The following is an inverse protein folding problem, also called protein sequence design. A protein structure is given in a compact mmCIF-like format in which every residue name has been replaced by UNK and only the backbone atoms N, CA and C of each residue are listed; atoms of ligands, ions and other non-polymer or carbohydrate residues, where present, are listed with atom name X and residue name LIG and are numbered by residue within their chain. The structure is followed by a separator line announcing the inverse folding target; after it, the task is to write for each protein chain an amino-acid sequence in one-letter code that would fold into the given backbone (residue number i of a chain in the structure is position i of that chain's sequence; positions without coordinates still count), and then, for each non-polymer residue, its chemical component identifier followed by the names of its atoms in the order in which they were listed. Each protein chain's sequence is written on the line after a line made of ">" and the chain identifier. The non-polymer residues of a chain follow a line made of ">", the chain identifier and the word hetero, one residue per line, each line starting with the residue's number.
data_IF_678015264260
#
_entry.id   IF_678015264260
#
_cell.length_a   1.000
_cell.length_b   1.000
_cell.length_c   1.000
_cell.angle_alpha   90.00
_cell.angle_beta   90.00
_cell.angle_gamma   90.00
#
_symmetry.space_group_name_H-M   'P 1'
#
loop_
_entity.id
_entity.type
_entity.pdbx_description
1 polymer ?
#
# COMPACT_ATOMS: atom_id res chain seq x y z
N UNK A 1 0.75 -10.15 -0.94
CA UNK A 1 1.38 -9.72 0.67
C UNK A 1 3.00 -10.16 0.78
N UNK A 2 3.52 -10.60 -0.10
CA UNK A 2 4.98 -11.46 -0.02
C UNK A 2 5.84 -9.66 -0.62
N UNK A 3 5.10 -9.39 -2.10
CA UNK A 3 5.60 -8.24 -2.12
C UNK A 3 5.29 -6.85 -1.41
N UNK A 4 4.44 -6.78 -0.69
CA UNK A 4 4.23 -5.90 0.19
C UNK A 4 5.44 -5.75 1.44
N UNK A 5 5.76 -7.15 1.91
CA UNK A 5 6.45 -7.17 2.95
C UNK A 5 8.11 -7.17 2.69
N UNK A 6 8.35 -7.30 1.02
CA UNK A 6 9.46 -7.35 0.46
C UNK A 6 9.85 -5.62 0.64
N UNK A 7 8.60 -5.32 0.23
CA UNK A 7 8.59 -3.22 0.12
C UNK A 7 9.35 -2.96 1.26
N UNK A 8 8.47 -3.35 2.42
CA UNK A 8 8.52 -2.59 3.20
C UNK A 8 10.11 -2.75 4.02
N UNK A 9 10.59 -4.08 3.70
CA UNK A 9 12.03 -4.24 4.03
C UNK A 9 13.27 -3.86 3.21
N UNK A 10 12.78 -2.83 2.57
CA UNK A 10 13.51 -1.78 1.93
C UNK A 10 13.44 -0.49 2.32
N UNK A 11 12.33 -0.34 2.63
CA UNK A 11 12.17 0.99 3.50
C UNK A 11 12.71 1.59 4.65
N UNK A 12 12.91 0.11 5.59
CA UNK A 12 13.64 -0.18 6.66
C UNK A 12 15.21 0.85 6.94
N UNK A 13 15.83 0.36 5.69
CA UNK A 13 17.20 1.49 5.94
C UNK A 13 16.92 2.83 5.31
N UNK A 14 16.11 3.07 4.35
CA UNK A 14 16.33 4.53 4.24
C UNK A 14 15.80 5.36 5.34
N UNK A 15 14.64 4.69 6.23
CA UNK A 15 14.43 5.57 7.56
C UNK A 15 15.40 5.60 8.38
N UNK A 16 16.35 4.77 8.49
CA UNK A 16 16.98 4.75 9.33
C UNK A 16 18.35 6.28 9.16
N UNK A 17 18.40 6.44 7.72
CA UNK A 17 19.17 7.08 7.10
C UNK A 17 18.65 9.10 7.22
N UNK A 18 17.41 8.90 8.01
CA UNK A 18 17.23 10.34 7.95
C UNK A 18 17.34 10.92 8.99
N UNK A 19 17.05 12.22 8.92
CA UNK A 19 17.79 13.22 10.44
C UNK A 19 16.84 12.28 11.39
N UNK A 20 17.24 13.15 12.69
CA UNK A 20 16.29 12.59 13.83
C UNK A 20 15.26 13.08 13.61
N UNK A 21 15.19 13.98 13.61
CA UNK A 21 13.67 14.64 13.58
C UNK A 21 13.01 14.50 12.48
N UNK A 22 13.22 14.14 11.27
CA UNK A 22 12.56 14.12 10.56
C UNK A 22 12.08 12.44 10.30
N UNK A 23 12.88 11.73 10.86
CA UNK A 23 12.87 10.07 11.21
C UNK A 23 11.50 9.87 12.16
N UNK A 24 11.52 10.55 13.19
CA UNK A 24 10.71 10.37 14.05
C UNK A 24 9.32 11.57 13.71
N UNK A 25 9.46 12.00 12.70
CA UNK A 25 8.12 13.20 11.88
C UNK A 25 7.69 12.38 10.98
N UNK A 26 8.17 12.32 9.68
CA UNK A 26 7.54 12.04 8.25
C UNK A 26 7.87 10.84 8.81
N UNK A 27 9.24 10.23 8.84
CA UNK A 27 9.60 8.96 8.84
C UNK A 27 8.90 8.37 9.37
N UNK A 28 8.00 8.38 10.90
CA UNK A 28 7.57 7.40 11.57
C UNK A 28 6.14 7.46 10.81
N UNK A 29 5.27 8.53 10.10
CA UNK A 29 4.16 8.28 9.48
C UNK A 29 4.14 7.32 8.24
N UNK A 30 5.22 7.30 7.85
CA UNK A 30 5.44 6.28 6.27
C UNK A 30 5.39 5.37 6.71
N UNK A 31 6.19 4.97 8.00
CA UNK A 31 6.59 3.37 8.22
C UNK A 31 5.25 2.96 9.09
N UNK A 32 4.21 3.87 9.53
CA UNK A 32 3.61 3.24 10.08
C UNK A 32 2.02 2.93 9.17
N UNK A 33 2.31 3.79 7.82
CA UNK A 33 1.18 3.19 6.82
C UNK A 33 1.66 2.38 6.19
N UNK A 34 3.24 1.86 6.32
CA UNK A 34 3.21 0.38 5.47
C UNK A 34 2.96 -0.41 6.45
N UNK A 35 3.60 -0.53 7.90
CA UNK A 35 2.55 -1.49 8.89
C UNK A 35 1.27 -1.47 8.20
N UNK A 36 0.59 -0.15 8.59
CA UNK A 36 -1.09 -0.60 7.92
C UNK A 36 -1.36 -1.61 6.67
N UNK A 37 -0.82 -1.06 5.89
CA UNK A 37 -0.79 -1.72 4.52
C UNK A 37 -0.75 -3.19 4.41
N UNK A 38 0.49 -3.68 5.46
CA UNK A 38 0.58 -5.06 5.99
C UNK A 38 -1.19 -5.53 6.82
N UNK A 39 -1.11 -4.97 7.27
CA UNK A 39 -2.18 -5.46 8.53
C UNK A 39 -2.92 -5.47 7.14
N UNK A 40 -3.78 -4.34 6.83
CA UNK A 40 -4.73 -4.68 5.84
C UNK A 40 -4.91 -5.38 4.28
N UNK A 41 -3.54 -6.39 4.01
CA UNK A 41 -3.40 -6.91 2.90
C UNK A 41 -3.53 -8.54 4.12
N UNK A 42 -3.08 -8.16 5.42
CA UNK A 42 -3.59 -9.87 6.04
C UNK A 42 -4.80 -9.65 6.46
N UNK A 43 -5.85 -8.97 6.68
CA UNK A 43 -7.04 -8.86 7.28
C UNK A 43 -7.76 -9.20 6.19
N UNK A 44 -7.57 -8.89 4.89
CA UNK A 44 -8.39 -9.51 3.51
C UNK A 44 -8.59 -10.46 3.53
N UNK A 45 -6.89 -10.96 3.63
CA UNK A 45 -7.06 -12.57 3.66
C UNK A 45 -8.21 -13.18 4.26
N UNK A 46 -8.66 -13.08 5.75
CA UNK A 46 -9.39 -14.17 6.66
C UNK A 46 -10.43 -13.45 6.27
N UNK A 47 -10.84 -12.35 5.93
CA UNK A 47 -12.46 -12.13 6.08
C UNK A 47 -13.46 -12.67 5.16
N UNK A 48 -14.39 -11.91 4.98
CA UNK A 48 -15.85 -12.62 4.46
C UNK A 48 -15.48 -11.89 3.32
N UNK A 49 -16.38 -12.66 2.25
CA UNK A 49 -16.19 -11.94 0.58
C UNK A 49 -16.39 -10.54 0.63
N UNK A 50 -17.50 -10.04 1.26
CA UNK A 50 -18.17 -8.88 1.25
C UNK A 50 -17.31 -7.72 2.23
N UNK A 51 -16.81 -8.35 3.09
CA UNK A 51 -15.95 -7.30 3.94
C UNK A 51 -14.47 -7.33 3.00
N UNK A 52 -14.08 -8.21 2.61
CA UNK A 52 -12.58 -8.43 1.71
C UNK A 52 -13.12 -7.20 0.62
N UNK A 53 -13.98 -6.80 -0.03
CA UNK A 53 -14.18 -5.48 -0.69
C UNK A 53 -14.00 -4.25 0.04
N UNK A 54 -14.05 -4.12 1.49
CA UNK A 54 -14.32 -2.90 1.62
C UNK A 54 -12.99 -2.51 2.34
N UNK A 55 -12.00 -3.82 2.68
CA UNK A 55 -10.70 -3.97 3.18
C UNK A 55 -9.71 -3.48 2.37
N UNK A 56 -9.72 -3.81 0.71
CA UNK A 56 -9.40 -3.50 -0.52
C UNK A 56 -9.60 -2.37 -0.21
N UNK A 57 -10.82 -1.94 -0.66
CA UNK A 57 -10.97 -0.09 -0.73
C UNK A 57 -10.38 0.81 0.22
N UNK A 58 -10.21 0.18 1.46
CA UNK A 58 -9.86 1.10 2.20
C UNK A 58 -7.69 0.88 2.28
N UNK A 59 -7.55 -0.45 1.85
CA UNK A 59 -5.91 -0.62 1.25
C UNK A 59 -5.52 0.54 0.12
N UNK A 60 -6.83 0.63 -1.01
CA UNK A 60 -6.22 1.27 -1.89
C UNK A 60 -6.00 2.73 -1.41
N UNK A 61 -6.83 3.22 -0.43
CA UNK A 61 -6.82 4.54 -0.45
C UNK A 61 -5.16 4.72 0.38
N UNK A 62 -5.14 4.04 1.18
CA UNK A 62 -3.65 3.40 2.42
C UNK A 62 -2.74 3.74 1.63
N UNK A 63 -2.26 3.08 0.20
CA UNK A 63 -1.87 3.23 -0.79
C UNK A 63 -1.85 4.28 -1.32
N UNK A 64 -2.66 5.37 -1.56
CA UNK A 64 -2.78 6.48 -2.29
C UNK A 64 -1.90 7.54 -1.41
N UNK A 65 -2.24 7.21 0.13
CA UNK A 65 -2.17 8.42 1.26
C UNK A 65 -0.08 7.83 1.78
N UNK A 66 0.46 6.79 1.39
CA UNK A 66 1.53 6.26 1.67
C UNK A 66 2.58 7.02 -0.01
N UNK A 67 1.48 6.97 -0.96
CA UNK A 67 2.54 7.35 -2.65
C UNK A 67 2.77 9.40 -2.10
N UNK A 68 1.88 9.65 -1.32
CA UNK A 68 1.58 11.02 -1.34
C UNK A 68 3.08 11.53 -0.36
N UNK A 69 3.51 10.44 0.61
CA UNK A 69 3.63 10.77 1.71
C UNK A 69 5.58 10.18 1.32
N UNK A 70 5.60 9.29 0.83
CA UNK A 70 6.90 8.94 0.10
C UNK A 70 6.94 10.05 -0.82
N UNK A 71 6.28 10.31 -1.55
CA UNK A 71 6.58 11.67 -2.97
C UNK A 71 7.30 13.09 -2.33
N UNK A 72 6.39 12.97 -1.05
CA UNK A 72 7.03 14.77 -0.16
C UNK A 72 8.02 14.34 0.50
N UNK A 73 8.54 13.32 0.86
CA UNK A 73 9.77 12.61 1.38
C UNK A 73 11.07 12.99 0.75
N UNK A 74 10.71 12.80 -0.24
CA UNK A 74 11.67 12.40 -1.40
C UNK A 74 11.97 14.20 -1.72
N UNK A 75 10.52 14.82 -2.02
CA UNK A 75 10.88 16.14 -2.39
C UNK A 75 11.65 17.13 -1.40
N UNK A 76 11.33 16.53 -0.16
CA UNK A 76 12.13 17.23 1.16
C UNK A 76 13.74 16.79 1.35
N UNK A 77 14.40 16.03 0.17
CA UNK A 77 15.34 15.84 -0.20
C UNK A 77 15.86 15.02 0.94
N UNK A 78 14.81 13.92 2.26
CA UNK A 78 15.33 12.72 2.89
C UNK A 78 15.22 11.34 2.48
N UNK A 79 15.39 11.35 1.13
CA UNK A 79 15.06 10.39 -0.12
C UNK A 79 16.21 10.33 -0.99
N UNK A 80 17.18 9.84 -1.30
CA UNK A 80 17.56 10.01 -2.70
C UNK A 80 16.51 9.33 -3.93
N UNK A 81 17.15 9.87 -5.19
CA UNK A 81 16.05 9.43 -6.55
C UNK A 81 16.37 7.59 -6.63
N UNK A 82 17.13 6.90 -6.44
CA UNK A 82 17.16 6.05 -6.90
C UNK A 82 15.97 4.72 -5.89
N UNK A 83 16.27 5.08 -3.98
CA UNK A 83 15.69 4.43 -3.61
C UNK A 83 13.98 5.22 -3.74
N UNK A 84 13.79 5.95 -3.78
CA UNK A 84 12.77 6.60 -3.93
C UNK A 84 11.85 5.88 -5.47
N UNK A 85 12.56 5.96 -6.42
CA UNK A 85 12.07 5.17 -7.64
C UNK A 85 11.98 3.86 -7.34
N UNK A 86 12.87 3.14 -6.96
CA UNK A 86 12.37 1.57 -6.42
C UNK A 86 11.32 1.53 -6.07
N UNK A 87 11.06 2.36 -4.12
CA UNK A 87 9.88 2.03 -3.51
C UNK A 87 8.22 2.51 -4.30
N UNK A 88 8.55 3.46 -5.26
CA UNK A 88 7.39 4.08 -6.73
C UNK A 88 6.90 2.80 -6.74
N UNK A 89 7.89 2.00 -7.61
CA UNK A 89 7.43 1.19 -8.98
C UNK A 89 6.92 -0.09 -7.84
N UNK A 90 7.67 -0.61 -6.77
CA UNK A 90 6.70 -1.43 -5.60
C UNK A 90 5.49 -1.22 -5.73
N UNK A 91 5.44 0.14 -4.99
CA UNK A 91 3.94 0.75 -4.13
C UNK A 91 3.06 0.60 -5.76
N UNK A 92 3.43 0.62 -6.62
CA UNK A 92 2.36 0.62 -7.94
C UNK A 92 1.97 -0.58 -8.26
N UNK A 93 3.28 -2.00 -8.40
CA UNK A 93 2.81 -2.69 -8.63
C UNK A 93 1.44 -3.63 -7.39
N UNK A 94 2.05 -2.71 -5.89
CA UNK A 94 1.04 -3.70 -5.10
C UNK A 94 -0.42 -3.04 -5.31
N UNK A 95 -0.50 -1.53 -5.70
CA UNK A 95 -1.48 -0.87 -6.25
C UNK A 95 -2.64 -2.48 -7.35
N UNK A 96 -1.60 -2.09 -8.69
CA UNK A 96 -2.30 -2.93 -9.04
C UNK A 96 -2.68 -4.74 -9.04
N UNK A 97 -1.97 -5.22 -8.06
CA UNK A 97 -2.39 -6.47 -7.53
C UNK A 97 -4.04 -6.54 -6.73
N UNK A 98 -3.55 -5.27 -6.15
CA UNK A 98 -4.85 -5.12 -5.21
C UNK A 98 -5.93 -4.77 -5.91
N UNK A 99 -6.15 -3.73 -6.70
CA UNK A 99 -6.62 -3.28 -7.76
C UNK A 99 -7.53 -4.66 -8.37
N UNK A 100 -6.62 -5.41 -8.82
CA UNK A 100 -7.02 -6.82 -9.71
C UNK A 100 -7.78 -7.96 -8.79
N UNK A 101 -7.10 -7.92 -7.31
CA UNK A 101 -7.90 -8.47 -6.68
C UNK A 101 -9.30 -8.29 -6.46
N UNK A 102 -9.66 -6.63 -6.19
CA UNK A 102 -11.07 -6.00 -5.95
C UNK A 102 -11.74 -6.42 -6.77
N UNK A 103 -11.47 -5.87 -8.07
CA UNK A 103 -12.24 -6.71 -9.44
C UNK A 103 -12.78 -7.90 -9.56
N UNK A 104 -11.60 -8.72 -9.30
CA UNK A 104 -11.93 -9.84 -9.55
C UNK A 104 -13.34 -10.64 -8.13
N UNK A 105 -13.11 -10.16 -7.02
CA UNK A 105 -13.87 -9.97 -6.06
C UNK A 105 -15.62 -9.47 -6.65
N UNK A 106 -15.34 -8.53 -6.93
CA UNK A 106 -16.89 -7.77 -7.36
C UNK A 106 -17.19 -8.21 -8.42
N UNK A 107 -16.65 -8.76 -9.54
CA UNK A 107 -16.83 -9.43 -10.51
C UNK A 107 -17.84 -11.07 -9.97
N UNK A 108 -17.10 -11.29 -8.93
CA UNK A 108 -17.47 -12.86 -8.11
C UNK A 108 -19.19 -12.39 -7.51
N UNK A 109 -19.24 -11.47 -6.92
CA UNK A 109 -20.26 -11.31 -5.78
C UNK A 109 -21.34 -10.41 -6.53
N UNK A 110 -21.20 -9.72 -8.07
CA UNK A 110 -21.95 -9.30 -8.78
C UNK A 110 -23.26 -9.90 -9.05
N UNK A 111 -24.72 -9.57 -8.79
CA UNK A 111 -25.94 -10.08 -9.60
C UNK A 111 -25.56 -10.35 -10.98
N UNK A 112 -25.93 -11.95 -10.92
CA UNK A 112 -25.88 -11.99 -12.41
C UNK A 112 -27.08 -11.49 -13.39
N UNK A 113 -26.41 -10.61 -13.70
CA UNK A 113 -27.83 -9.78 -14.38
C UNK A 113 -27.80 -9.91 -15.90
N UNK A 114 -26.92 -10.66 -16.55
CA UNK A 114 -26.53 -11.50 -17.95
C UNK A 114 -27.69 -12.54 -17.63
N UNK A 115 -28.18 -12.95 -16.92
CA UNK A 115 -28.85 -13.88 -16.25
C UNK A 115 -30.55 -13.56 -16.22
N UNK A 116 -30.90 -12.38 -16.67
CA UNK A 116 -32.09 -11.54 -16.24
C UNK A 116 -33.03 -11.74 -17.73
N UNK A 117 -32.24 -12.24 -18.63
CA UNK A 117 -33.14 -12.25 -20.06
C UNK A 117 -33.25 -13.48 -20.73
#
# INVERSE_FOLDING_TARGET
>A
MEHARATYTVWIPIRRTMPRVERFGIGTRIDSLFLDLLELLRKATYTSLQQKITVLEETNILIDSLRFFLQLAWEARLMKDEPYAKLGIAIEEIGRQVGAWKLGLIAKTSPRREERY
#
